data_IF_551076925527
#
_entry.id   IF_551076925527
#
_cell.length_a   1.000
_cell.length_b   1.000
_cell.length_c   1.000
_cell.angle_alpha   90.00
_cell.angle_beta   90.00
_cell.angle_gamma   90.00
#
_symmetry.space_group_name_H-M   'P 1'
#
loop_
_entity.id
_entity.type
_entity.pdbx_description
1 polymer ?
#
# COMPACT_ATOMS: atom_id res chain seq x y z
N UNK A 1 30.95 -28.11 -44.80
CA UNK A 1 31.42 -27.69 -43.26
C UNK A 1 30.40 -26.71 -42.68
N UNK A 2 29.51 -27.56 -42.21
CA UNK A 2 27.89 -26.51 -41.61
C UNK A 2 28.11 -27.29 -40.15
N UNK A 3 28.48 -28.06 -39.30
CA UNK A 3 28.89 -28.32 -38.41
C UNK A 3 28.80 -27.44 -36.85
N UNK A 4 29.71 -26.68 -37.21
CA UNK A 4 30.29 -25.30 -36.38
C UNK A 4 29.31 -24.03 -36.85
N UNK A 5 28.33 -23.99 -37.57
CA UNK A 5 27.41 -22.95 -37.10
C UNK A 5 26.02 -23.09 -36.88
N UNK A 6 25.77 -24.85 -36.84
CA UNK A 6 24.53 -24.95 -35.55
C UNK A 6 24.48 -25.58 -34.50
N UNK A 7 25.68 -25.90 -34.36
CA UNK A 7 26.19 -26.09 -32.43
C UNK A 7 26.65 -25.29 -31.55
N UNK A 8 27.61 -24.38 -32.18
CA UNK A 8 28.34 -23.40 -31.31
C UNK A 8 27.88 -22.28 -31.31
N UNK A 9 27.52 -21.87 -32.72
CA UNK A 9 27.10 -20.28 -32.30
C UNK A 9 25.47 -20.34 -31.52
N UNK A 10 24.42 -21.46 -31.63
CA UNK A 10 23.32 -21.13 -30.27
C UNK A 10 23.86 -21.21 -29.29
N UNK A 11 24.98 -21.84 -28.57
CA UNK A 11 25.29 -22.19 -27.34
C UNK A 11 26.07 -20.80 -26.90
N UNK A 12 27.08 -20.12 -27.70
CA UNK A 12 27.44 -19.15 -27.67
C UNK A 12 26.17 -17.66 -27.53
N UNK A 13 25.43 -17.63 -28.18
CA UNK A 13 24.53 -16.49 -28.30
C UNK A 13 23.72 -17.14 -26.87
N UNK A 14 23.11 -18.01 -25.90
CA UNK A 14 22.85 -18.07 -25.21
C UNK A 14 23.41 -17.27 -23.57
N UNK A 15 25.11 -18.34 -23.90
CA UNK A 15 26.15 -17.37 -22.87
C UNK A 15 26.19 -15.66 -23.17
N UNK A 16 26.11 -14.96 -24.11
CA UNK A 16 26.11 -13.55 -24.25
C UNK A 16 25.04 -12.90 -23.97
N UNK A 17 23.47 -13.61 -23.96
CA UNK A 17 22.35 -12.82 -23.54
C UNK A 17 22.49 -12.69 -21.81
N UNK A 18 23.39 -11.99 -21.21
CA UNK A 18 22.87 -11.45 -20.49
C UNK A 18 22.04 -10.09 -21.03
N UNK A 19 20.62 -10.87 -19.81
CA UNK A 19 19.39 -10.21 -19.73
C UNK A 19 19.72 -9.36 -19.42
N UNK A 20 19.50 -8.16 -20.25
CA UNK A 20 19.56 -6.80 -19.94
C UNK A 20 18.26 -6.64 -19.49
N UNK A 21 17.81 -6.37 -18.19
CA UNK A 21 16.72 -5.90 -17.76
C UNK A 21 16.25 -5.05 -19.06
N UNK A 22 14.81 -5.15 -19.54
CA UNK A 22 14.42 -4.48 -20.86
C UNK A 22 13.84 -3.04 -20.05
N UNK A 23 13.75 -2.71 -19.13
CA UNK A 23 13.31 -1.36 -18.35
C UNK A 23 14.99 -0.43 -17.64
N UNK A 24 16.14 -0.49 -17.88
CA UNK A 24 16.85 0.12 -17.50
C UNK A 24 16.78 1.96 -16.97
N UNK A 25 15.69 1.88 -17.86
CA UNK A 25 15.46 3.67 -17.80
C UNK A 25 13.89 3.62 -17.37
N UNK A 26 13.57 4.49 -16.31
CA UNK A 26 11.97 5.22 -16.17
C UNK A 26 11.98 6.45 -16.63
N UNK A 27 10.79 6.54 -17.01
CA UNK A 27 10.26 7.98 -17.58
C UNK A 27 9.76 8.78 -16.16
N UNK A 28 10.25 9.58 -15.88
CA UNK A 28 9.06 10.48 -14.83
C UNK A 28 8.28 10.65 -15.29
N UNK A 29 6.90 10.56 -14.75
CA UNK A 29 5.51 11.24 -15.45
C UNK A 29 5.45 12.56 -15.59
N UNK A 30 5.94 13.13 -14.33
CA UNK A 30 5.98 14.85 -14.19
C UNK A 30 7.16 15.33 -15.32
N UNK A 31 7.87 14.86 -15.13
CA UNK A 31 9.05 16.22 -15.79
C UNK A 31 9.37 15.46 -17.50
N UNK A 32 9.02 13.81 -17.59
CA UNK A 32 9.51 13.37 -18.90
C UNK A 32 10.96 13.19 -18.86
N UNK A 33 11.61 13.49 -17.84
CA UNK A 33 12.88 13.05 -17.81
C UNK A 33 13.12 11.53 -18.00
N UNK A 34 14.20 10.76 -18.32
CA UNK A 34 14.42 9.55 -17.71
C UNK A 34 15.23 9.49 -17.15
N UNK A 35 15.54 8.45 -15.95
CA UNK A 35 16.02 8.11 -15.01
C UNK A 35 16.35 6.47 -14.68
N UNK A 36 17.38 6.08 -14.33
CA UNK A 36 18.33 4.90 -13.89
C UNK A 36 17.48 4.09 -12.81
N UNK A 37 16.56 2.89 -13.44
CA UNK A 37 15.52 2.38 -12.29
C UNK A 37 16.56 1.93 -11.31
N UNK A 38 17.95 1.32 -11.04
CA UNK A 38 18.45 0.97 -9.86
C UNK A 38 18.31 2.33 -8.67
N UNK A 39 18.95 3.91 -9.58
CA UNK A 39 18.55 4.71 -8.85
C UNK A 39 17.55 5.55 -7.96
N UNK A 40 16.40 4.87 -8.76
CA UNK A 40 14.89 5.03 -8.15
C UNK A 40 14.49 3.94 -7.26
N UNK A 41 14.70 3.04 -7.64
CA UNK A 41 14.85 1.80 -6.39
C UNK A 41 15.99 1.94 -4.99
N UNK A 42 16.62 2.32 -5.28
CA UNK A 42 17.88 3.10 -4.08
C UNK A 42 17.17 3.91 -2.90
N UNK A 43 16.59 5.09 -4.15
CA UNK A 43 15.59 6.15 -3.06
C UNK A 43 14.38 5.70 -2.94
N UNK A 44 13.73 4.74 -2.71
CA UNK A 44 12.68 4.09 -2.06
C UNK A 44 11.47 4.37 -3.53
N UNK A 45 11.62 4.46 -4.76
CA UNK A 45 10.95 5.03 -5.54
C UNK A 45 10.61 6.35 -5.48
N UNK A 46 11.53 6.94 -5.01
CA UNK A 46 11.24 8.41 -5.40
C UNK A 46 12.27 8.63 -6.37
N UNK A 47 11.75 9.28 -7.39
CA UNK A 47 12.35 10.11 -8.37
C UNK A 47 13.21 11.07 -8.19
N UNK A 48 14.94 11.03 -8.09
CA UNK A 48 15.18 11.90 -6.94
C UNK A 48 15.60 13.34 -8.02
N UNK A 49 15.27 13.61 -9.17
CA UNK A 49 15.44 14.67 -9.82
C UNK A 49 14.34 15.72 -9.91
N UNK A 50 13.08 14.93 -9.58
CA UNK A 50 11.39 15.74 -9.31
C UNK A 50 10.88 15.37 -8.24
N UNK A 51 11.20 14.37 -7.03
CA UNK A 51 10.60 14.38 -5.93
C UNK A 51 9.86 13.43 -5.95
N UNK A 52 9.24 13.10 -7.51
CA UNK A 52 7.82 12.45 -7.68
C UNK A 52 7.63 10.94 -7.05
N UNK A 53 6.85 10.58 -5.99
CA UNK A 53 6.75 9.48 -5.52
C UNK A 53 5.93 8.61 -6.43
N UNK A 54 6.92 7.49 -6.99
CA UNK A 54 6.61 6.36 -7.38
C UNK A 54 5.61 4.96 -7.18
N UNK A 55 5.06 4.14 -7.24
CA UNK A 55 4.11 3.03 -7.14
C UNK A 55 5.63 2.20 -6.23
N UNK A 56 5.11 1.38 -5.53
CA UNK A 56 5.90 0.83 -4.54
C UNK A 56 5.26 -0.51 -4.45
N UNK A 57 5.98 -1.80 -4.62
CA UNK A 57 5.30 -3.08 -4.32
C UNK A 57 5.10 -3.04 -2.67
N UNK A 58 3.91 -3.76 -2.28
CA UNK A 58 4.22 -4.41 -1.29
C UNK A 58 5.50 -5.03 -0.23
N UNK A 59 5.70 -5.98 -0.82
CA UNK A 59 7.14 -6.45 -0.10
C UNK A 59 8.29 -5.48 0.23
N UNK A 60 8.34 -4.88 -0.76
CA UNK A 60 9.84 -3.45 -0.57
C UNK A 60 9.50 -2.59 0.31
N UNK A 61 8.08 -2.07 0.34
CA UNK A 61 7.69 -1.30 1.39
C UNK A 61 7.64 -1.96 2.60
N UNK A 62 7.37 -3.35 3.10
CA UNK A 62 6.57 -3.89 4.35
C UNK A 62 8.91 -3.90 4.56
N UNK A 63 9.45 -4.59 3.52
CA UNK A 63 10.88 -4.74 3.87
C UNK A 63 11.58 -3.30 4.56
N UNK A 64 11.17 -2.11 3.74
CA UNK A 64 11.31 -0.66 4.05
C UNK A 64 10.99 -0.32 5.76
N UNK A 65 9.67 -1.06 6.07
CA UNK A 65 9.39 -0.42 6.81
C UNK A 65 9.49 -1.16 8.70
N UNK A 66 9.25 -2.47 8.34
CA UNK A 66 9.76 -3.41 9.82
C UNK A 66 11.61 -3.35 9.62
N UNK A 67 11.81 -3.32 11.17
CA UNK A 67 13.20 -3.46 11.35
C UNK A 67 14.07 -4.53 11.00
N UNK A 68 15.34 -4.13 10.16
CA UNK A 68 15.86 -5.31 9.53
C UNK A 68 15.45 -6.06 8.17
N UNK A 69 14.39 -5.50 7.97
CA UNK A 69 12.87 -5.80 6.89
C UNK A 69 12.81 -7.11 7.68
N UNK A 70 12.94 -7.35 8.93
CA UNK A 70 12.06 -8.57 9.56
C UNK A 70 10.86 -8.59 9.72
N UNK A 71 9.99 -9.36 9.50
CA UNK A 71 8.62 -9.65 9.88
C UNK A 71 7.90 -11.26 9.64
N UNK A 72 6.58 -10.98 10.41
CA UNK A 72 5.80 -12.61 10.19
C UNK A 72 4.47 -12.24 9.44
N UNK A 73 4.68 -13.17 8.04
CA UNK A 73 3.36 -13.08 7.57
C UNK A 73 2.22 -13.52 8.45
N UNK A 74 0.92 -13.29 8.42
CA UNK A 74 0.06 -12.83 8.70
C UNK A 74 -0.96 -13.58 7.73
N UNK A 75 -1.22 -14.77 8.50
CA UNK A 75 -2.09 -16.00 7.55
C UNK A 75 -3.68 -15.32 7.11
N UNK A 76 -3.77 -15.33 5.97
CA UNK A 76 -5.51 -14.74 5.68
C UNK A 76 -6.38 -16.33 5.55
N UNK A 77 -7.90 -16.02 5.93
CA UNK A 77 -8.46 -17.20 5.52
C UNK A 77 -8.90 -17.38 3.94
N UNK A 78 -9.07 -18.33 3.36
CA UNK A 78 -9.35 -18.75 2.03
C UNK A 78 -10.37 -18.29 1.97
N UNK A 79 -11.14 -17.33 0.19
CA UNK A 79 -12.23 -16.92 0.20
C UNK A 79 -12.81 -17.91 -1.23
N UNK A 80 -13.96 -18.21 -1.45
CA UNK A 80 -14.68 -18.82 -2.37
C UNK A 80 -14.09 -17.50 -4.12
N UNK A 81 -13.50 -18.83 -4.89
CA UNK A 81 -12.99 -17.78 -6.21
C UNK A 81 -14.33 -18.02 -7.17
N UNK A 82 -14.25 -16.62 -7.35
CA UNK A 82 -14.76 -16.03 -8.62
C UNK A 82 -16.89 -17.30 -8.48
N UNK A 83 -17.43 -16.61 -7.23
CA UNK A 83 -18.60 -17.32 -6.78
C UNK A 83 -19.66 -17.26 -7.95
N UNK A 84 -19.44 -15.53 -8.53
CA UNK A 84 -20.43 -15.07 -9.59
C UNK A 84 -20.35 -15.91 -11.20
N UNK A 85 -19.17 -16.44 -11.46
CA UNK A 85 -18.38 -17.09 -12.46
C UNK A 85 -18.38 -15.78 -13.91
N UNK A 86 -17.72 -14.82 -12.91
CA UNK A 86 -18.05 -13.17 -14.20
C UNK A 86 -17.01 -13.91 -15.47
N UNK A 87 -17.48 -13.25 -16.35
CA UNK A 87 -16.82 -13.23 -17.36
C UNK A 87 -17.66 -11.41 -18.75
N UNK A 88 -16.47 -10.75 -19.08
CA UNK A 88 -16.43 -9.98 -20.11
C UNK A 88 -15.94 -11.05 -20.94
N UNK A 89 -14.68 -9.51 -21.90
CA UNK A 89 -13.75 -10.63 -22.66
C UNK A 89 -13.29 -11.84 -22.39
N UNK A 90 -12.93 -11.41 -21.24
CA UNK A 90 -11.91 -12.65 -20.25
C UNK A 90 -13.05 -12.96 -18.56
N UNK A 91 -12.67 -14.49 -18.71
CA UNK A 91 -13.13 -15.03 -17.61
C UNK A 91 -11.96 -14.45 -16.65
N UNK A 92 -13.03 -13.94 -14.72
CA UNK A 92 -12.37 -13.55 -14.04
C UNK A 92 -10.98 -14.67 -13.31
N UNK A 93 -11.14 -15.75 -13.49
CA UNK A 93 -10.22 -16.96 -12.95
C UNK A 93 -8.68 -16.31 -13.82
N UNK A 94 -8.58 -16.68 -15.23
CA UNK A 94 -8.34 -16.32 -15.87
C UNK A 94 -7.35 -14.86 -15.69
N UNK A 95 -7.68 -13.49 -15.53
CA UNK A 95 -7.27 -12.29 -14.59
C UNK A 95 -6.81 -12.45 -13.26
N UNK A 96 -7.21 -13.24 -12.56
CA UNK A 96 -6.15 -13.33 -11.54
C UNK A 96 -5.41 -14.35 -11.32
N UNK A 97 -5.37 -15.33 -12.14
CA UNK A 97 -3.80 -16.01 -12.71
C UNK A 97 -3.13 -15.24 -13.21
N UNK A 98 -3.34 -14.31 -13.97
CA UNK A 98 -2.16 -13.55 -14.31
C UNK A 98 -2.25 -12.42 -13.85
N UNK A 99 -2.72 -11.92 -12.68
CA UNK A 99 -1.96 -10.78 -11.74
C UNK A 99 -1.02 -11.64 -11.00
N UNK A 100 -1.71 -12.85 -9.80
CA UNK A 100 -0.88 -13.89 -9.12
C UNK A 100 0.54 -13.98 -9.49
N UNK A 101 0.67 -14.42 -10.87
CA UNK A 101 1.99 -14.48 -11.57
C UNK A 101 2.21 -13.39 -11.59
N UNK A 102 2.35 -12.49 -12.15
CA UNK A 102 2.75 -10.87 -12.37
C UNK A 102 3.35 -10.38 -11.11
N UNK A 103 2.59 -10.72 -9.76
CA UNK A 103 2.82 -10.15 -8.62
C UNK A 103 3.61 -10.88 -7.81
N UNK A 104 3.13 -12.45 -7.80
CA UNK A 104 3.72 -13.31 -6.87
C UNK A 104 2.38 -13.63 -5.57
N UNK A 105 1.93 -12.58 -5.34
CA UNK A 105 0.92 -12.49 -4.82
C UNK A 105 -0.76 -13.19 -4.88
N UNK A 106 -0.89 -13.77 -3.48
CA UNK A 106 -2.49 -14.02 -3.57
C UNK A 106 -3.98 -13.20 -4.23
N UNK A 107 -3.62 -11.86 -3.83
CA UNK A 107 -4.64 -10.92 -3.59
C UNK A 107 -3.59 -9.53 -3.43
N UNK A 108 -4.84 -8.57 -3.65
CA UNK A 108 -3.98 -7.16 -3.34
C UNK A 108 -3.18 -6.96 -2.04
N UNK A 109 -3.71 -7.21 -0.60
CA UNK A 109 -3.59 -6.98 0.19
C UNK A 109 -2.52 -8.71 0.70
N UNK A 110 -1.65 -7.46 1.49
CA UNK A 110 -0.25 -8.08 2.05
C UNK A 110 -0.16 -8.11 3.49
N UNK A 111 -0.48 -8.67 4.41
CA UNK A 111 -0.11 -8.47 5.76
C UNK A 111 1.27 -8.85 6.57
N UNK A 112 1.43 -8.01 7.21
CA UNK A 112 3.12 -8.58 8.02
C UNK A 112 2.71 -7.94 10.25
N UNK A 113 3.22 -8.85 10.40
CA UNK A 113 3.59 -7.77 11.87
C UNK A 113 4.75 -7.90 12.76
N UNK A 114 5.26 -7.41 12.74
CA UNK A 114 7.01 -7.19 13.53
C UNK A 114 6.97 -5.89 14.13
N UNK A 115 8.59 -5.52 13.77
CA UNK A 115 8.97 -4.69 14.93
C UNK A 115 9.27 -3.33 13.86
N UNK A 116 8.83 -1.92 13.94
CA UNK A 116 8.93 -0.72 13.67
C UNK A 116 9.79 0.20 14.81
N UNK A 117 11.28 0.31 14.78
CA UNK A 117 11.54 1.27 15.80
C UNK A 117 11.64 0.52 17.22
N UNK A 118 11.78 -1.31 16.73
CA UNK A 118 11.35 -1.46 17.95
C UNK A 118 9.84 -2.03 19.22
N UNK A 119 8.92 -1.30 18.63
CA UNK A 119 7.73 -1.72 18.62
C UNK A 119 6.71 -2.74 17.68
N UNK A 120 6.05 -3.38 18.45
CA UNK A 120 5.55 -4.53 17.76
C UNK A 120 4.21 -3.88 16.77
N UNK A 121 4.13 -3.53 15.89
CA UNK A 121 3.41 -3.44 14.83
C UNK A 121 2.29 -3.88 13.99
N UNK A 122 1.18 -4.21 13.42
CA UNK A 122 0.37 -4.84 12.39
C UNK A 122 0.50 -3.82 11.31
N UNK A 123 1.19 -4.30 9.95
CA UNK A 123 0.94 -3.34 8.48
C UNK A 123 0.08 -4.03 7.49
N UNK A 124 -0.52 -3.39 7.21
CA UNK A 124 -0.97 -4.16 5.26
C UNK A 124 -0.65 -3.36 4.54
N UNK A 125 -0.66 -3.46 3.70
CA UNK A 125 -0.16 -2.71 2.56
C UNK A 125 -0.84 -3.41 1.40
N UNK A 126 -1.83 -2.50 0.50
CA UNK A 126 -2.49 -2.52 -0.45
C UNK A 126 -2.05 -2.12 -1.71
N UNK A 127 -1.50 -3.29 -2.80
CA UNK A 127 -0.72 -3.43 -3.57
C UNK A 127 -1.22 -3.12 -5.01
N UNK A 128 -0.81 -1.80 -5.81
CA UNK A 128 -2.17 -1.30 -6.87
C UNK A 128 -1.57 -2.85 -8.00
N UNK A 129 -0.68 -2.71 -8.15
CA UNK A 129 -0.06 -4.18 -9.33
C UNK A 129 -0.93 -5.13 -9.35
N UNK A 130 -1.88 -5.22 -8.37
CA UNK A 130 -2.80 -6.90 -8.26
C UNK A 130 -4.19 -5.98 -8.74
N UNK A 131 -4.46 -6.05 -9.65
CA UNK A 131 -5.71 -5.47 -10.65
C UNK A 131 -6.03 -4.44 -9.62
N UNK A 132 -5.28 -3.29 -9.98
CA UNK A 132 -5.41 -2.39 -9.86
C UNK A 132 -5.70 -1.75 -7.92
N UNK A 133 -4.98 -2.58 -7.09
CA UNK A 133 -5.41 -2.68 -5.88
C UNK A 133 -6.72 -2.99 -5.30
N UNK A 134 -7.69 -3.10 -6.40
CA UNK A 134 -9.14 -3.50 -5.74
C UNK A 134 -9.62 -4.05 -5.29
N UNK A 135 -10.52 -3.53 -3.98
CA UNK A 135 -11.16 -4.33 -3.05
C UNK A 135 -11.60 -5.58 -3.27
N UNK A 136 -11.63 -6.71 -3.40
CA UNK A 136 -12.46 -7.62 -3.13
C UNK A 136 -12.73 -8.92 -2.52
N UNK A 137 -13.49 -9.71 -2.33
CA UNK A 137 -13.43 -10.26 -1.18
C UNK A 137 -12.55 -10.72 -0.33
N UNK A 138 -11.21 -11.09 -1.06
CA UNK A 138 -10.09 -12.02 -0.63
C UNK A 138 -9.35 -10.81 0.04
N UNK A 139 -9.00 -9.28 -0.68
CA UNK A 139 -8.61 -8.32 -0.02
C UNK A 139 -9.35 -7.59 0.93
N UNK A 140 -10.38 -8.02 1.14
CA UNK A 140 -11.44 -7.59 2.15
C UNK A 140 -11.41 -8.34 3.57
N UNK A 141 -11.03 -9.54 3.31
CA UNK A 141 -10.94 -10.79 4.22
C UNK A 141 -9.39 -10.49 4.86
N UNK A 142 -8.08 -10.17 3.58
CA UNK A 142 -6.84 -9.91 4.58
C UNK A 142 -6.94 -7.93 5.42
N UNK A 143 -7.67 -7.18 5.15
CA UNK A 143 -7.83 -6.14 5.67
C UNK A 143 -8.76 -6.38 7.25
N UNK A 144 -9.75 -7.53 7.04
CA UNK A 144 -10.13 -8.21 8.75
C UNK A 144 -9.08 -8.70 9.47
N UNK A 145 -8.52 -9.79 8.52
CA UNK A 145 -7.76 -10.65 9.60
C UNK A 145 -6.66 -9.53 9.77
N UNK A 146 -6.24 -8.59 9.14
CA UNK A 146 -5.05 -7.96 9.83
C UNK A 146 -5.58 -7.00 11.25
N UNK A 147 -7.04 -6.52 11.20
CA UNK A 147 -7.20 -5.88 11.98
C UNK A 147 -7.73 -6.61 13.25
N UNK A 148 -7.87 -8.07 13.19
CA UNK A 148 -8.26 -9.01 13.92
C UNK A 148 -6.90 -9.18 14.80
N UNK A 149 -5.91 -9.73 13.69
CA UNK A 149 -4.57 -9.58 14.37
C UNK A 149 -3.79 -8.60 15.28
N UNK A 150 -4.03 -7.24 14.73
CA UNK A 150 -4.20 -6.25 15.50
C UNK A 150 -4.74 -6.31 17.18
N UNK A 151 -5.80 -6.29 17.31
CA UNK A 151 -6.92 -6.41 18.42
C UNK A 151 -5.82 -7.65 19.35
N UNK A 152 -5.67 -9.02 18.31
CA UNK A 152 -5.11 -10.05 19.34
C UNK A 152 -3.83 -10.06 20.28
N UNK A 153 -2.64 -9.48 19.15
CA UNK A 153 -1.74 -9.01 19.26
C UNK A 153 -1.46 -7.24 20.46
N UNK A 154 -2.24 -6.73 20.61
CA UNK A 154 -2.19 -5.79 20.85
C UNK A 154 -1.65 -4.60 20.45
N UNK A 155 -1.37 -4.28 19.05
CA UNK A 155 -0.78 -3.80 18.30
C UNK A 155 -1.00 -2.51 17.53
N UNK A 156 -0.77 -1.27 17.59
CA UNK A 156 -1.23 -0.28 16.24
C UNK A 156 -1.34 -0.79 15.00
N UNK A 157 -2.80 -0.36 14.15
CA UNK A 157 -2.47 -1.26 12.99
C UNK A 157 -2.42 0.01 11.84
N UNK A 158 -1.32 -0.49 11.01
CA UNK A 158 -1.11 0.68 9.58
C UNK A 158 -1.34 0.05 8.63
N UNK A 159 -2.40 1.11 7.61
CA UNK A 159 -2.75 0.49 6.48
C UNK A 159 -2.05 1.36 5.50
N UNK A 160 -1.14 0.92 4.07
CA UNK A 160 -1.06 1.70 3.30
C UNK A 160 -1.85 1.03 2.17
N UNK A 161 -3.12 2.48 1.73
CA UNK A 161 -3.78 2.30 0.90
C UNK A 161 -3.29 2.53 -0.59
N UNK A 162 -3.77 1.50 -1.40
CA UNK A 162 -3.30 1.86 -2.92
C UNK A 162 -4.60 1.00 -3.96
N UNK A 163 -5.42 1.81 -4.37
CA UNK A 163 -6.49 1.42 -4.91
C UNK A 163 -7.31 2.12 -6.11
N UNK A 164 -7.90 1.43 -7.30
CA UNK A 164 -8.73 2.09 -7.83
C UNK A 164 -10.84 1.85 -7.25
N UNK A 165 -10.40 1.29 -6.17
CA UNK A 165 -11.50 1.04 -5.43
C UNK A 165 -12.35 -0.53 -5.51
N UNK A 166 -13.55 -0.79 -5.64
CA UNK A 166 -14.39 -1.95 -5.68
C UNK A 166 -14.21 -2.53 -6.89
N UNK A 167 -13.71 -4.12 -6.42
CA UNK A 167 -13.32 -5.23 -7.31
C UNK A 167 -15.05 -5.39 -8.59
N UNK A 168 -14.98 -4.92 -9.83
CA UNK A 168 -16.18 -5.16 -10.49
C UNK A 168 -16.11 -6.47 -10.75
N UNK A 169 -14.88 -7.46 -11.10
CA UNK A 169 -15.75 -9.04 -11.48
C UNK A 169 -16.26 -9.76 -10.59
N UNK A 170 -16.09 -9.36 -9.10
CA UNK A 170 -17.00 -9.45 -8.09
C UNK A 170 -18.37 -8.55 -7.17
N UNK A 171 -18.74 -7.81 -8.23
CA UNK A 171 -20.25 -7.17 -8.01
C UNK A 171 -20.37 -7.16 -6.87
N UNK A 172 -21.55 -7.39 -6.54
CA UNK A 172 -22.15 -7.00 -4.87
C UNK A 172 -20.92 -8.00 -3.40
N UNK A 173 -20.35 -8.50 -3.52
CA UNK A 173 -19.28 -9.33 -3.05
C UNK A 173 -18.97 -8.50 -2.45
N UNK A 174 -18.31 -7.38 -3.84
CA UNK A 174 -17.11 -6.84 -3.74
C UNK A 174 -17.68 -5.28 -2.31
N UNK A 175 -18.74 -4.98 -2.77
CA UNK A 175 -19.34 -4.13 -1.87
C UNK A 175 -19.60 -4.29 -0.56
N UNK A 176 -19.81 -5.55 -0.58
CA UNK A 176 -20.35 -5.92 0.94
C UNK A 176 -18.77 -6.05 1.85
N UNK A 177 -17.43 -5.65 1.17
CA UNK A 177 -16.37 -5.54 1.89
C UNK A 177 -16.20 -4.41 2.65
N UNK A 178 -16.77 -3.26 2.04
CA UNK A 178 -17.17 -2.46 2.91
C UNK A 178 -17.29 -2.26 4.22
N UNK A 179 -18.62 -3.12 4.24
CA UNK A 179 -19.29 -2.79 5.61
C UNK A 179 -18.82 -3.95 6.65
N UNK A 180 -17.98 -4.97 6.08
CA UNK A 180 -17.24 -5.84 6.80
C UNK A 180 -15.93 -5.18 6.96
N UNK A 181 -14.90 -4.13 6.59
CA UNK A 181 -13.87 -3.28 6.88
C UNK A 181 -14.11 -2.87 7.88
N UNK A 182 -15.12 -2.24 7.96
CA UNK A 182 -15.81 -1.03 9.20
C UNK A 182 -16.10 -1.51 10.28
N UNK A 183 -16.46 -2.79 10.25
CA UNK A 183 -17.10 -3.31 11.49
C UNK A 183 -15.29 -4.19 12.14
N UNK A 184 -14.52 -4.14 11.33
CA UNK A 184 -12.80 -4.61 11.60
C UNK A 184 -12.40 -3.28 12.55
N UNK A 185 -12.89 -2.08 11.55
CA UNK A 185 -12.35 -1.16 12.11
C UNK A 185 -12.97 -0.65 13.53
N UNK A 186 -14.22 -0.62 13.92
CA UNK A 186 -14.62 -0.49 14.97
C UNK A 186 -14.25 -1.49 16.12
N UNK A 187 -14.22 -2.71 15.83
CA UNK A 187 -13.19 -3.40 16.62
C UNK A 187 -11.97 -3.11 17.66
N UNK A 188 -11.59 -2.75 16.24
CA UNK A 188 -10.07 -2.64 16.51
C UNK A 188 -10.37 -0.99 17.38
N UNK A 189 -11.18 -0.30 17.56
CA UNK A 189 -11.32 1.14 18.17
C UNK A 189 -11.49 0.47 20.03
N UNK A 190 -12.66 -0.37 19.53
CA UNK A 190 -13.28 -1.02 21.08
C UNK A 190 -11.90 -1.63 21.62
N UNK A 191 -11.26 -2.03 20.98
CA UNK A 191 -9.90 -2.71 22.15
C UNK A 191 -9.25 -1.32 21.85
N UNK A 192 -9.20 0.01 22.03
CA UNK A 192 -8.15 1.02 21.90
C UNK A 192 -7.11 1.25 21.42
N UNK A 193 -7.21 0.16 20.17
CA UNK A 193 -5.63 -0.01 19.31
C UNK A 193 -5.47 1.70 18.56
N UNK A 194 -4.71 1.84 18.09
CA UNK A 194 -4.50 2.99 17.52
C UNK A 194 -4.72 2.28 15.85
N UNK A 195 -5.24 3.34 14.99
CA UNK A 195 -5.53 2.85 13.71
C UNK A 195 -4.65 4.03 12.46
N UNK A 196 -3.69 3.57 11.96
CA UNK A 196 -3.21 5.12 11.56
C UNK A 196 -3.22 4.45 9.71
N UNK A 197 -3.85 5.35 8.86
CA UNK A 197 -3.92 5.38 7.06
C UNK A 197 -2.74 6.03 6.71
N UNK A 198 -1.77 5.19 5.68
CA UNK A 198 -1.21 6.06 4.78
C UNK A 198 -1.94 5.87 3.13
N UNK A 199 -2.15 6.86 2.70
CA UNK A 199 -2.99 6.99 2.02
C UNK A 199 -1.89 6.96 0.60
N UNK A 200 -1.23 6.37 -0.10
CA UNK A 200 -0.47 6.28 -1.52
C UNK A 200 -1.31 6.57 -3.31
N UNK A 201 -0.51 6.86 -3.82
CA UNK A 201 -0.90 6.77 -5.23
C UNK A 201 -1.50 6.03 -6.05
N UNK A 202 -2.72 5.71 -6.91
CA UNK A 202 -3.91 6.65 -6.34
C UNK A 202 -4.69 5.45 -4.77
N UNK A 203 -5.60 6.48 -4.07
CA UNK A 203 -6.69 5.59 -3.43
C UNK A 203 -7.77 6.57 -3.73
N UNK A 204 -8.73 5.52 -3.94
CA UNK A 204 -10.02 5.89 -4.71
C UNK A 204 -11.31 5.23 -4.63
N UNK A 205 -12.47 5.50 -4.88
CA UNK A 205 -13.57 4.50 -4.71
C UNK A 205 -14.15 4.07 -3.44
N UNK A 206 -14.62 2.80 -3.32
CA UNK A 206 -15.22 1.93 -2.37
C UNK A 206 -13.96 1.92 -1.19
N UNK A 207 -12.85 2.08 -1.72
CA UNK A 207 -11.60 2.28 -0.56
C UNK A 207 -11.45 3.25 0.53
N UNK A 208 -11.46 4.28 -0.20
CA UNK A 208 -11.80 5.68 0.35
C UNK A 208 -13.49 5.65 1.24
N UNK A 209 -14.33 5.03 0.80
CA UNK A 209 -15.68 5.22 0.98
C UNK A 209 -15.64 4.20 2.27
N UNK A 210 -14.62 3.51 2.64
CA UNK A 210 -14.54 2.52 3.89
C UNK A 210 -13.48 3.10 4.72
N UNK A 211 -12.43 1.63 4.80
CA UNK A 211 -11.33 1.61 5.99
C UNK A 211 -10.37 2.62 5.85
N UNK A 212 -10.51 2.81 4.53
CA UNK A 212 -9.09 3.91 3.99
C UNK A 212 -9.27 5.54 4.82
N UNK A 213 -10.58 5.57 5.27
CA UNK A 213 -10.85 7.35 5.43
C UNK A 213 -11.47 7.34 7.22
N UNK A 214 -11.15 6.11 7.80
CA UNK A 214 -11.75 5.82 9.27
C UNK A 214 -10.30 5.14 9.96
N UNK A 215 -9.35 6.11 9.70
CA UNK A 215 -8.36 5.76 10.70
C UNK A 215 -8.34 6.85 11.27
N UNK A 216 -7.98 6.68 12.77
CA UNK A 216 -7.19 7.68 13.83
C UNK A 216 -6.30 9.05 13.27
N UNK A 217 -5.61 8.40 12.04
CA UNK A 217 -4.74 9.30 11.92
C UNK A 217 -4.53 9.09 10.31
N UNK A 218 -4.47 10.15 9.02
CA UNK A 218 -4.54 10.10 7.50
C UNK A 218 -3.31 11.07 7.53
N UNK A 219 -2.34 10.23 6.87
CA UNK A 219 -1.49 10.51 6.40
C UNK A 219 -1.07 10.23 4.88
N UNK A 220 -0.75 11.25 3.75
CA UNK A 220 -0.99 11.01 2.72
C UNK A 220 0.52 10.98 1.89
N UNK A 221 1.62 10.28 1.36
CA UNK A 221 2.32 10.80 0.18
C UNK A 221 2.30 12.10 -0.85
N UNK A 222 3.31 12.47 -0.34
CA UNK A 222 3.41 13.99 -1.62
C UNK A 222 2.69 13.62 -3.12
N UNK A 223 1.72 14.33 -3.15
CA UNK A 223 1.01 14.51 -4.85
C UNK A 223 0.39 13.27 -4.92
N UNK A 224 -0.06 12.22 -4.02
CA UNK A 224 -0.91 11.36 -4.03
C UNK A 224 -2.63 11.79 -4.80
N UNK A 225 -3.25 11.03 -5.63
CA UNK A 225 -4.72 11.10 -5.38
C UNK A 225 -5.70 10.59 -4.87
N UNK A 226 -6.25 11.22 -4.12
CA UNK A 226 -7.09 10.36 -2.97
C UNK A 226 -8.64 11.27 -3.82
N UNK A 227 -9.44 10.63 -3.44
CA UNK A 227 -10.99 10.54 -3.45
C UNK A 227 -11.48 9.39 -3.99
N UNK A 228 -13.05 9.30 -3.87
CA UNK A 228 -13.99 8.67 -4.40
C UNK A 228 -14.09 8.55 -5.93
N UNK A 229 -14.47 9.72 -6.50
CA UNK A 229 -14.45 9.76 -8.02
C UNK A 229 -13.28 10.32 -8.58
N UNK A 230 -13.28 9.66 -9.92
CA UNK A 230 -12.12 10.19 -10.42
C UNK A 230 -12.39 11.59 -11.04
N UNK A 231 -11.29 12.70 -11.02
CA UNK A 231 -11.67 14.02 -11.54
C UNK A 231 -12.01 14.15 -13.20
N UNK A 232 -11.79 12.93 -13.75
CA UNK A 232 -11.93 13.31 -15.38
C UNK A 232 -13.80 12.62 -15.15
N UNK A 233 -14.44 11.87 -14.00
CA UNK A 233 -15.87 11.69 -13.81
C UNK A 233 -16.36 12.50 -13.50
N UNK A 234 -15.60 13.38 -12.24
CA UNK A 234 -16.68 14.63 -11.61
C UNK A 234 -16.76 15.25 -12.62
N UNK A 235 -15.76 16.09 -13.43
CA UNK A 235 -15.67 17.20 -14.67
C UNK A 235 -16.59 16.61 -16.08
N UNK A 236 -16.90 15.71 -16.37
CA UNK A 236 -17.88 15.18 -16.82
C UNK A 236 -19.18 15.04 -16.63
N UNK A 237 -19.52 14.87 -15.62
CA UNK A 237 -20.36 14.90 -14.52
C UNK A 237 -21.41 16.16 -14.33
N UNK A 238 -20.00 16.76 -13.75
CA UNK A 238 -20.55 18.56 -13.46
C UNK A 238 -20.71 19.58 -14.54
N UNK A 239 -19.94 19.37 -15.71
CA UNK A 239 -19.24 19.85 -16.82
C UNK A 239 -18.68 21.28 -16.56
N UNK A 240 -18.14 21.33 -15.79
CA UNK A 240 -16.94 22.13 -15.10
C UNK A 240 -15.65 21.65 -14.68
N UNK A 241 -14.58 22.56 -14.66
CA UNK A 241 -13.19 22.26 -14.37
C UNK A 241 -12.96 22.49 -13.12
N UNK A 242 -11.99 21.49 -12.43
CA UNK A 242 -12.27 21.28 -11.60
C UNK A 242 -10.70 22.29 -11.08
N UNK A 243 -10.90 22.82 -9.48
CA UNK A 243 -9.46 23.56 -9.53
C UNK A 243 -7.78 22.67 -9.17
N UNK A 244 -7.24 23.26 -9.48
CA UNK A 244 -6.17 23.23 -9.86
C UNK A 244 -5.27 22.15 -8.43
N UNK A 245 -4.91 21.02 -8.48
CA UNK A 245 -4.39 20.29 -7.40
C UNK A 245 -5.81 19.64 -6.87
N UNK A 246 -6.78 19.78 -7.55
CA UNK A 246 -8.09 19.19 -6.53
C UNK A 246 -8.07 17.62 -6.52
N UNK A 247 -8.10 16.61 -5.07
CA UNK A 247 -7.89 15.62 -4.77
C UNK A 247 -6.54 15.00 -4.61
N UNK A 248 -5.93 15.92 -5.08
CA UNK A 248 -3.88 16.03 -4.20
C UNK A 248 -4.19 15.88 -2.91
N UNK A 249 -2.62 15.37 -2.51
CA UNK A 249 -2.64 15.04 -1.21
C UNK A 249 -2.67 16.48 -0.26
N UNK A 250 -1.56 17.73 -0.85
CA UNK A 250 -1.89 19.10 -0.83
C UNK A 250 -2.61 19.62 -0.21
N UNK A 251 -3.69 19.60 -1.68
CA UNK A 251 -5.13 20.38 -1.21
C UNK A 251 -5.63 19.25 -0.28
N UNK A 252 -6.16 17.94 -0.33
CA UNK A 252 -6.75 17.67 0.79
C UNK A 252 -6.47 17.80 2.50
N UNK A 253 -4.99 18.06 2.68
CA UNK A 253 -4.66 18.82 3.70
C UNK A 253 -4.84 20.08 4.14
N UNK A 254 -4.98 20.92 2.84
CA UNK A 254 -5.34 22.10 3.28
C UNK A 254 -6.99 22.53 3.50
N UNK A 255 -7.61 20.99 2.98
CA UNK A 255 -9.24 21.37 3.76
C UNK A 255 -9.67 20.23 4.22
N UNK A 256 -8.80 20.06 5.38
CA UNK A 256 -8.80 19.08 6.26
C UNK A 256 -8.99 17.70 6.09
N UNK A 257 -9.04 17.07 5.28
CA UNK A 257 -9.18 15.58 4.37
C UNK A 257 -8.45 14.62 5.32
N UNK A 258 -6.38 15.01 5.69
CA UNK A 258 -5.58 14.24 5.36
C UNK A 258 -4.99 15.42 7.10
N UNK A 259 -4.75 14.48 7.57
CA UNK A 259 -3.68 15.33 8.88
C UNK A 259 -2.46 15.75 8.44
N UNK A 260 -1.61 15.42 7.32
CA UNK A 260 -0.23 15.43 7.00
C UNK A 260 0.33 14.96 5.53
N UNK A 261 1.00 15.43 4.94
CA UNK A 261 1.65 14.91 3.72
C UNK A 261 2.82 14.79 4.58
N UNK A 262 3.36 13.43 4.17
CA UNK A 262 4.67 12.87 4.59
C UNK A 262 5.26 12.29 3.29
N UNK A 263 6.50 13.29 3.06
CA UNK A 263 8.22 12.26 2.09
C UNK A 263 8.17 10.99 2.54
N UNK A 264 8.07 10.00 1.30
CA UNK A 264 8.17 8.55 2.00
C UNK A 264 9.72 8.41 2.54
N UNK A 265 11.13 9.25 2.77
CA UNK A 265 12.09 8.72 3.70
C UNK A 265 11.40 9.11 4.93
N UNK A 266 10.24 9.86 5.34
CA UNK A 266 10.19 10.06 6.68
C UNK A 266 9.10 9.46 7.56
N UNK A 267 8.47 8.53 6.31
CA UNK A 267 6.89 7.71 6.75
C UNK A 267 7.46 6.65 8.01
N UNK A 268 8.60 6.52 7.77
CA UNK A 268 9.23 5.21 8.76
C UNK A 268 8.78 5.84 10.37
N UNK A 269 9.84 6.94 10.35
CA UNK A 269 9.98 7.81 11.69
C UNK A 269 8.92 8.45 11.99
N UNK A 270 8.29 9.17 11.42
CA UNK A 270 6.78 9.49 11.37
C UNK A 270 5.93 8.51 11.87
N UNK A 271 6.00 7.34 11.40
CA UNK A 271 4.97 6.04 11.86
C UNK A 271 5.47 5.53 13.28
N UNK A 272 6.02 5.65 13.60
CA UNK A 272 7.04 5.13 15.02
C UNK A 272 6.72 6.20 16.01
N UNK A 273 6.89 7.64 16.02
CA UNK A 273 6.76 8.33 16.92
C UNK A 273 5.06 8.35 16.50
N UNK A 274 3.86 8.55 15.87
CA UNK A 274 2.46 8.08 15.87
C UNK A 274 2.37 7.31 16.91
N UNK A 275 2.76 6.02 16.72
CA UNK A 275 2.57 4.57 17.48
C UNK A 275 2.93 5.28 18.61
N UNK A 276 4.02 5.89 19.18
CA UNK A 276 4.76 5.70 20.64
C UNK A 276 3.74 6.83 21.41
N UNK A 277 3.05 7.57 20.80
CA UNK A 277 2.25 8.68 21.27
C UNK A 277 1.15 8.26 21.65
N UNK A 278 0.59 7.54 20.30
CA UNK A 278 -0.70 6.77 20.44
C UNK A 278 -1.16 5.76 21.78
N UNK A 279 -0.05 5.00 21.85
CA UNK A 279 -0.06 3.52 22.54
C UNK A 279 0.57 4.15 23.77
N UNK A 280 1.38 5.59 23.80
CA UNK A 280 1.80 6.18 25.34
C UNK A 280 2.82 5.66 25.88
N UNK A 281 4.16 5.11 24.86
CA UNK A 281 5.03 4.18 25.43
C UNK A 281 6.27 5.45 25.41
N UNK A 282 6.80 5.15 26.49
CA UNK A 282 8.07 6.37 26.64
C UNK A 282 8.83 6.12 25.02
N UNK A 283 9.51 7.55 24.69
CA UNK A 283 10.56 8.11 23.53
C UNK A 283 12.34 7.43 23.90
N UNK A 284 12.51 6.24 22.90
CA UNK A 284 13.94 5.85 22.94
C UNK A 284 14.62 6.76 23.59
N UNK A 285 15.48 6.54 24.43
CA UNK A 285 16.48 7.18 25.38
C UNK A 285 15.79 7.96 26.63
N UNK A 286 14.85 7.89 26.84
CA UNK A 286 14.41 8.95 28.08
C UNK A 286 14.18 7.50 28.84
N UNK A 287 14.61 7.35 30.21
CA UNK A 287 14.69 6.62 31.51
C UNK A 287 13.70 7.33 31.94
N UNK A 288 12.73 6.44 32.75
CA UNK A 288 11.71 7.41 33.57
C UNK A 288 12.73 7.79 34.50
N UNK A 289 13.35 9.06 34.52
CA UNK A 289 12.96 9.64 35.79
C UNK A 289 12.28 9.08 37.27
N UNK A 290 13.23 8.26 37.91
CA UNK A 290 12.30 7.50 39.69
C UNK A 290 11.67 9.07 39.79
N UNK A 291 10.82 9.01 40.28
CA UNK A 291 10.44 10.53 41.66
C UNK A 291 11.64 10.68 42.36
N UNK A 292 12.42 11.81 42.33
CA UNK A 292 13.37 11.58 43.79
C UNK A 292 12.57 12.00 45.02
N UNK A 293 12.98 10.94 45.77
CA UNK A 293 12.09 10.70 47.09
C UNK A 293 12.16 11.86 47.92
N UNK A 294 11.05 12.83 48.10
CA UNK A 294 10.67 14.27 48.70
C UNK A 294 11.80 14.25 50.40
N UNK A 295 12.91 14.84 50.35
CA UNK A 295 13.99 14.84 51.40
C UNK A 295 12.60 15.01 52.84
N UNK A 296 12.04 13.65 53.91
CA UNK A 296 12.26 14.47 55.08
C UNK A 296 12.76 15.56 56.16
#
# INVERSE_FOLDING_TARGET
MNWINNIVRPKIRSFLRRETPENLWIKCPETGSLVFYKDVEANQFVIPSSGYHMRMSAPLRMKGLFDNGEFEDIAVPEVQIDPLKFRDERRYVDRLKDARTKTGYQDAVKLGIGRLEGQMVTIAVQDFDFMGGSLGMAAGEAVVAGLEMAVKRETPFIMFAASGGARMQEGILSLMQLPRTTVGVQMLREARKPYIVVLTNPTTGGVTASYAMLGDVHIAEPGALIGFAGPRVIEQTIREKLPAGFQRAEYLTEHGMVDMVVHRHKLRATLAELCRLLTKQPSPGVQPQLPVPAHA
#
